data_IF_146725969754
#
_entry.id   IF_146725969754
#
_cell.length_a   1.000
_cell.length_b   1.000
_cell.length_c   1.000
_cell.angle_alpha   90.00
_cell.angle_beta   90.00
_cell.angle_gamma   90.00
#
_symmetry.space_group_name_H-M   'P 1'
#
loop_
_entity.id
_entity.type
_entity.pdbx_description
1 polymer ?
#
# COMPACT_ATOMS: atom_id res chain seq x y z
N UNK A 1 -7.31 39.42 24.81
CA UNK A 1 -6.31 39.20 23.41
C UNK A 1 -6.02 37.67 23.61
N UNK A 2 -6.02 37.00 22.76
CA UNK A 2 -6.66 35.55 22.33
C UNK A 2 -5.91 34.85 22.55
N UNK A 3 -6.19 33.89 23.65
CA UNK A 3 -5.37 32.94 23.56
C UNK A 3 -5.72 31.77 22.91
N UNK A 4 -4.86 31.63 21.51
CA UNK A 4 -4.90 31.08 20.23
C UNK A 4 -4.18 29.13 21.47
N UNK A 5 -5.39 28.89 21.80
CA UNK A 5 -4.34 27.45 22.11
C UNK A 5 -4.37 26.70 21.20
N UNK A 6 -3.20 26.07 20.67
CA UNK A 6 -2.92 25.47 19.59
C UNK A 6 -3.47 23.88 19.98
N UNK A 7 -4.49 23.62 19.33
CA UNK A 7 -4.82 22.35 19.48
C UNK A 7 -3.62 22.08 18.38
N UNK A 8 -2.76 21.25 18.57
CA UNK A 8 -1.64 20.01 18.23
C UNK A 8 -2.38 19.08 17.70
N UNK A 9 -3.48 19.19 16.88
CA UNK A 9 -4.15 18.15 16.24
C UNK A 9 -2.75 17.62 15.51
N UNK A 10 -2.45 16.31 15.94
CA UNK A 10 -1.37 15.22 15.38
C UNK A 10 -1.61 15.33 13.80
N UNK A 11 -1.42 16.31 12.99
CA UNK A 11 -1.71 16.30 11.37
C UNK A 11 -0.06 15.66 11.07
N UNK A 12 -0.33 14.60 10.57
CA UNK A 12 0.73 14.50 9.73
C UNK A 12 1.81 15.24 8.73
N UNK A 13 2.73 15.31 8.77
CA UNK A 13 3.50 16.62 8.40
C UNK A 13 3.37 16.73 6.87
N UNK A 14 2.91 17.61 6.47
CA UNK A 14 2.52 17.78 4.81
C UNK A 14 3.21 17.59 4.00
N UNK A 15 4.75 17.65 4.22
CA UNK A 15 6.00 17.26 3.66
C UNK A 15 5.85 15.40 3.51
N UNK A 16 5.63 15.01 4.16
CA UNK A 16 5.53 13.28 4.65
C UNK A 16 4.00 13.13 3.20
N UNK A 17 3.29 13.59 3.63
CA UNK A 17 2.09 13.01 2.43
C UNK A 17 2.35 13.36 1.18
N UNK A 18 2.95 14.53 0.43
CA UNK A 18 3.39 14.94 -0.69
C UNK A 18 4.71 13.97 -0.88
N UNK A 19 5.34 13.62 0.04
CA UNK A 19 6.90 12.78 -0.80
C UNK A 19 6.07 11.31 -0.92
N UNK A 20 5.36 10.59 0.13
CA UNK A 20 4.47 9.60 -0.02
C UNK A 20 3.71 9.41 -1.51
N UNK A 21 2.84 10.28 -1.92
CA UNK A 21 2.19 10.85 -3.14
C UNK A 21 3.04 11.40 -4.60
N UNK A 22 4.61 11.47 -4.21
CA UNK A 22 5.25 11.61 -5.05
C UNK A 22 6.06 9.87 -5.37
N UNK A 23 5.71 9.50 -4.06
CA UNK A 23 6.11 7.75 -4.31
C UNK A 23 5.34 6.68 -5.20
N UNK A 24 4.16 7.21 -4.89
CA UNK A 24 3.01 6.06 -5.71
C UNK A 24 2.80 6.44 -6.85
N UNK A 25 2.96 7.88 -7.48
CA UNK A 25 3.32 8.15 -8.40
C UNK A 25 4.25 7.55 -9.46
N UNK A 26 5.31 7.37 -8.98
CA UNK A 26 6.72 6.65 -9.43
C UNK A 26 6.56 5.03 -9.77
N UNK A 27 5.86 4.31 -8.52
CA UNK A 27 5.18 3.05 -8.80
C UNK A 27 4.10 2.94 -9.42
N UNK A 28 3.59 3.82 -10.16
CA UNK A 28 2.58 3.36 -11.27
C UNK A 28 3.00 3.82 -12.28
N UNK A 29 4.06 4.67 -12.44
CA UNK A 29 4.69 5.21 -13.62
C UNK A 29 5.72 3.83 -14.12
N UNK A 30 6.26 3.28 -13.55
CA UNK A 30 7.16 2.01 -13.32
C UNK A 30 6.26 0.60 -13.74
N UNK A 31 4.43 0.61 -12.91
CA UNK A 31 3.72 -0.68 -13.14
C UNK A 31 3.17 -0.25 -14.94
N UNK A 32 3.13 0.97 -14.84
CA UNK A 32 2.53 1.14 -16.58
C UNK A 32 3.76 0.95 -17.62
N UNK A 33 4.61 1.63 -17.20
CA UNK A 33 6.00 1.18 -18.20
C UNK A 33 6.40 -0.05 -18.40
N UNK A 34 6.54 -0.98 -17.64
CA UNK A 34 6.48 -2.73 -17.64
C UNK A 34 5.12 -3.10 -18.21
N UNK A 35 3.63 -2.35 -18.47
CA UNK A 35 2.92 -3.13 -19.09
C UNK A 35 2.95 -2.63 -20.50
N UNK A 36 3.64 -1.60 -21.02
CA UNK A 36 3.81 -1.53 -22.20
C UNK A 36 4.87 -2.34 -23.19
N UNK A 37 5.99 -2.66 -21.69
CA UNK A 37 7.34 -3.57 -22.62
C UNK A 37 6.90 -4.77 -23.01
N UNK A 38 5.84 -5.90 -22.50
CA UNK A 38 5.82 -7.47 -22.26
C UNK A 38 4.86 -7.54 -21.52
N UNK A 39 3.95 -8.50 -22.17
CA UNK A 39 2.53 -8.84 -21.00
C UNK A 39 3.50 -9.77 -19.91
N UNK A 40 4.74 -10.77 -19.92
CA UNK A 40 5.05 -11.47 -18.93
C UNK A 40 5.61 -10.27 -18.01
N UNK A 41 6.23 -9.20 -18.50
CA UNK A 41 6.78 -8.24 -17.30
C UNK A 41 5.36 -7.55 -16.48
N UNK A 42 4.73 -7.19 -17.55
CA UNK A 42 3.02 -6.68 -16.64
C UNK A 42 2.44 -7.96 -16.01
N UNK A 43 2.64 -8.90 -15.75
CA UNK A 43 1.99 -9.84 -14.99
C UNK A 43 3.00 -9.11 -13.61
N UNK A 44 4.33 -9.99 -13.78
CA UNK A 44 5.58 -9.64 -12.88
C UNK A 44 5.08 -8.26 -11.47
N UNK A 45 5.24 -7.06 -12.35
CA UNK A 45 5.37 -5.89 -12.34
C UNK A 45 3.57 -5.40 -10.75
N UNK A 46 2.41 -6.01 -11.82
CA UNK A 46 1.45 -6.05 -11.20
C UNK A 46 1.03 -6.47 -9.92
N UNK A 47 1.81 -7.79 -9.84
CA UNK A 47 2.50 -8.56 -8.77
C UNK A 47 2.59 -8.21 -7.56
N UNK A 48 3.39 -7.65 -7.94
CA UNK A 48 5.07 -6.71 -7.00
C UNK A 48 4.41 -5.03 -6.73
N UNK A 49 4.17 -4.29 -7.73
CA UNK A 49 4.31 -2.93 -7.45
C UNK A 49 2.69 -2.62 -6.71
N UNK A 50 1.54 -3.88 -7.16
CA UNK A 50 0.41 -3.21 -6.82
C UNK A 50 0.65 -3.70 -4.95
N UNK A 51 0.88 -4.53 -4.70
CA UNK A 51 0.76 -4.72 -3.13
C UNK A 51 2.01 -3.88 -2.43
N UNK A 52 2.59 -3.27 -3.46
CA UNK A 52 3.74 -2.71 -2.41
C UNK A 52 3.08 -1.18 -2.40
N UNK A 53 2.26 -0.45 -3.82
CA UNK A 53 1.64 0.79 -3.35
C UNK A 53 0.60 0.55 -2.10
N UNK A 54 -0.17 -0.38 -1.70
CA UNK A 54 -0.81 -0.90 -0.82
C UNK A 54 -0.20 -0.69 0.30
N UNK A 55 0.96 -0.93 0.61
CA UNK A 55 1.85 -1.15 1.95
C UNK A 55 1.59 -0.44 2.00
N UNK A 56 2.49 0.76 1.12
CA UNK A 56 2.70 1.89 1.41
C UNK A 56 1.31 2.98 1.77
N UNK A 57 0.03 3.18 1.64
CA UNK A 57 -1.13 3.23 1.50
C UNK A 57 -1.66 3.10 3.37
N UNK A 58 -1.16 1.66 3.58
CA UNK A 58 -1.38 1.41 4.69
C UNK A 58 -0.71 1.87 6.04
N UNK A 59 0.86 2.04 5.87
CA UNK A 59 1.32 2.65 6.44
C UNK A 59 1.66 4.23 6.75
N UNK A 60 0.99 4.78 5.96
CA UNK A 60 0.85 6.03 5.64
C UNK A 60 -0.19 7.04 6.13
N UNK A 61 -1.09 6.42 4.78
CA UNK A 61 -2.50 7.59 4.93
C UNK A 61 -3.27 6.71 5.79
N UNK A 62 -3.16 4.93 5.84
CA UNK A 62 -4.13 4.61 6.72
C UNK A 62 -3.54 4.51 8.26
N UNK A 63 -3.73 5.62 9.14
CA UNK A 63 -3.19 5.68 10.29
C UNK A 63 -2.96 4.27 11.13
N UNK A 64 -2.94 3.18 10.62
CA UNK A 64 -3.07 1.73 11.42
C UNK A 64 -1.98 1.76 12.34
N UNK A 65 -0.90 2.50 12.55
CA UNK A 65 0.21 2.14 13.37
C UNK A 65 -0.30 3.18 14.57
N UNK A 66 -0.93 3.76 14.65
CA UNK A 66 -1.64 4.21 15.97
C UNK A 66 -3.25 3.55 16.31
N UNK A 67 -3.80 2.90 15.86
CA UNK A 67 -4.96 2.01 16.18
C UNK A 67 -4.34 0.74 16.82
N UNK A 68 -5.38 0.81 17.62
CA UNK A 68 -5.10 -0.34 18.64
C UNK A 68 -4.63 -1.48 18.58
N UNK A 69 -4.17 -2.68 18.68
CA UNK A 69 -3.92 -4.08 18.46
C UNK A 69 -4.74 -4.72 17.64
N UNK A 70 -6.27 -5.21 17.99
CA UNK A 70 -6.97 -5.40 17.56
C UNK A 70 -7.28 -5.05 15.98
N UNK A 71 -7.22 -4.11 15.69
CA UNK A 71 -7.82 -3.81 14.53
C UNK A 71 -6.23 -4.28 13.46
N UNK A 72 -5.20 -3.99 13.72
CA UNK A 72 -3.64 -4.49 13.31
C UNK A 72 -3.96 -6.20 13.54
N UNK A 73 -4.10 -6.72 14.17
CA UNK A 73 -4.45 -8.07 14.20
C UNK A 73 -5.37 -8.46 13.26
N UNK A 74 -6.78 -7.96 12.81
CA UNK A 74 -7.82 -8.26 11.84
C UNK A 74 -7.48 -8.22 10.81
N UNK A 75 -6.75 -7.37 10.04
CA UNK A 75 -5.47 -6.96 9.35
C UNK A 75 -4.81 -7.75 8.74
N UNK A 76 -3.96 -8.16 9.60
CA UNK A 76 -3.22 -8.98 9.31
C UNK A 76 -3.34 -10.43 8.71
N UNK A 77 -4.68 -10.96 9.41
CA UNK A 77 -5.56 -12.03 9.10
C UNK A 77 -6.16 -11.84 8.13
N UNK A 78 -6.42 -11.19 7.49
CA UNK A 78 -7.11 -10.75 6.49
C UNK A 78 -6.20 -10.92 5.15
N UNK A 79 -4.97 -9.74 5.26
CA UNK A 79 -3.74 -9.88 4.58
C UNK A 79 -3.39 -11.23 4.17
N UNK A 80 -3.05 -12.30 5.69
CA UNK A 80 -2.82 -13.84 5.44
C UNK A 80 -3.86 -14.38 4.53
N UNK A 81 -4.95 -14.60 4.74
CA UNK A 81 -6.13 -14.91 3.96
C UNK A 81 -5.49 -14.88 2.91
N UNK A 82 -5.87 -13.42 2.15
CA UNK A 82 -5.91 -13.09 0.63
C UNK A 82 -4.44 -13.58 -0.38
N UNK A 83 -3.44 -14.09 0.75
CA UNK A 83 -2.13 -14.17 0.38
C UNK A 83 -2.13 -15.48 -0.37
N UNK A 84 -2.69 -16.85 0.93
CA UNK A 84 -3.00 -17.77 0.76
C UNK A 84 -3.60 -18.37 -0.55
N UNK A 85 -5.04 -17.12 -0.74
CA UNK A 85 -5.99 -17.84 -1.72
C UNK A 85 -5.66 -17.50 -2.93
N UNK A 86 -4.53 -16.14 -3.00
CA UNK A 86 -3.71 -15.51 -4.16
C UNK A 86 -2.46 -16.66 -4.58
N UNK A 87 -1.67 -17.18 -3.73
CA UNK A 87 -0.53 -18.43 -4.14
C UNK A 87 -1.35 -19.44 -4.40
N UNK A 88 -2.44 -19.83 -3.93
CA UNK A 88 -2.81 -20.93 -4.12
C UNK A 88 -3.68 -20.68 -5.64
N UNK A 89 -4.17 -19.79 -6.22
CA UNK A 89 -4.34 -19.69 -7.64
C UNK A 89 -3.50 -19.58 -8.23
N UNK A 90 -2.51 -19.36 -8.01
CA UNK A 90 -1.06 -19.03 -9.15
C UNK A 90 -0.21 -20.34 -9.05
N UNK A 91 -0.34 -20.62 -7.69
CA UNK A 91 -0.29 -22.65 -7.96
C UNK A 91 -1.03 -23.21 -8.97
N UNK A 92 -2.39 -22.98 -8.64
CA UNK A 92 -3.17 -24.07 -9.48
C UNK A 92 -3.14 -23.67 -11.38
N UNK A 93 -2.97 -22.05 -11.91
CA UNK A 93 -2.28 -21.80 -12.52
C UNK A 93 -1.22 -22.41 -13.45
N UNK A 94 -0.10 -22.39 -12.60
CA UNK A 94 1.44 -23.10 -13.01
C UNK A 94 1.21 -24.31 -13.37
N UNK A 95 0.46 -25.09 -12.67
CA UNK A 95 -0.06 -26.61 -13.33
C UNK A 95 -1.02 -26.81 -14.43
N UNK A 96 -1.43 -25.90 -15.07
CA UNK A 96 -1.74 -26.01 -16.68
C UNK A 96 -1.38 -25.36 -17.34
#
# INVERSE_FOLDING_TARGET
MTSMDQEKGHIVEPAVLARVWGALVCLTIGLVSASLASPKLAVLAMLVITPAKAWLVFHYFMHLKYEGPLLKGMVLVALLTLVIFISMMFLDLGFR
#
